data_IF_048264117403
#
_entry.id   IF_048264117403
#
_cell.length_a   1.000
_cell.length_b   1.000
_cell.length_c   1.000
_cell.angle_alpha   90.00
_cell.angle_beta   90.00
_cell.angle_gamma   90.00
#
_symmetry.space_group_name_H-M   'P 1'
#
loop_
_entity.id
_entity.type
_entity.pdbx_description
1 polymer ?
#
# COMPACT_ATOMS: atom_id res chain seq x y z
N UNK A 1 -6.30 58.34 -15.19
CA UNK A 1 -6.57 57.93 -13.68
C UNK A 1 -6.30 56.46 -13.89
N UNK A 2 -5.12 56.31 -12.94
CA UNK A 2 -4.37 55.43 -12.69
C UNK A 2 -4.90 54.19 -11.91
N UNK A 3 -5.55 53.36 -11.83
CA UNK A 3 -5.97 52.36 -10.97
C UNK A 3 -5.13 51.07 -11.23
N UNK A 4 -4.35 50.97 -9.91
CA UNK A 4 -3.69 49.88 -9.31
C UNK A 4 -4.56 48.54 -8.44
N UNK A 5 -4.39 47.71 -9.07
CA UNK A 5 -5.28 46.31 -8.43
C UNK A 5 -4.17 46.36 -7.54
N UNK A 6 -4.62 45.79 -6.57
CA UNK A 6 -3.03 44.95 -5.73
C UNK A 6 -3.87 43.51 -6.09
N UNK A 7 -2.34 42.94 -6.50
CA UNK A 7 -2.10 41.59 -6.93
C UNK A 7 -2.54 40.69 -5.21
N UNK A 8 -3.44 40.24 -5.01
CA UNK A 8 -3.75 39.00 -3.90
C UNK A 8 -3.07 37.94 -4.19
N UNK A 9 -1.59 37.62 -3.62
CA UNK A 9 -0.55 36.28 -3.62
C UNK A 9 -1.57 35.08 -2.80
N UNK A 10 -2.38 34.46 -3.70
CA UNK A 10 -2.63 32.98 -2.96
C UNK A 10 -2.33 32.25 -2.77
N UNK A 11 -1.69 32.06 -1.60
CA UNK A 11 -0.93 31.02 -0.59
C UNK A 11 -1.70 29.80 -1.31
N UNK A 12 -0.89 29.13 -2.21
CA UNK A 12 -1.26 27.74 -2.70
C UNK A 12 -0.61 26.38 -1.21
N UNK A 13 -1.47 26.15 -0.32
CA UNK A 13 -1.58 25.17 0.67
C UNK A 13 -1.16 23.79 -0.46
N UNK A 14 0.05 23.50 -0.34
CA UNK A 14 0.72 21.99 -0.80
C UNK A 14 -0.15 20.89 0.29
N UNK A 15 -1.32 20.37 -0.33
CA UNK A 15 -1.64 19.51 0.44
C UNK A 15 -0.24 18.10 1.07
N UNK A 16 0.31 17.60 1.67
CA UNK A 16 1.21 16.37 1.62
C UNK A 16 0.24 16.24 0.22
N UNK A 17 1.53 15.77 -0.80
CA UNK A 17 0.85 14.36 -1.78
C UNK A 17 0.66 13.02 -0.83
N UNK A 18 -0.57 12.69 -1.30
CA UNK A 18 -0.62 11.33 -0.21
C UNK A 18 0.22 10.60 -0.54
N UNK A 19 0.78 10.46 0.02
CA UNK A 19 1.57 9.20 -0.18
C UNK A 19 0.83 8.01 0.29
N UNK A 20 1.13 6.93 -0.55
CA UNK A 20 0.28 5.50 -0.42
C UNK A 20 -0.14 5.29 1.27
N UNK A 21 -0.49 5.86 1.71
CA UNK A 21 -0.51 5.65 3.37
C UNK A 21 -1.88 5.74 3.19
N UNK A 22 -2.57 5.52 4.30
CA UNK A 22 -3.96 5.02 4.29
C UNK A 22 -4.72 3.39 4.44
N UNK A 23 -5.60 2.77 4.42
CA UNK A 23 -6.00 1.87 4.84
C UNK A 23 -7.22 1.16 3.96
N UNK A 24 -6.52 0.03 3.43
CA UNK A 24 -7.11 -0.17 1.82
C UNK A 24 -7.84 -1.48 1.99
N UNK A 25 -8.85 -1.85 1.51
CA UNK A 25 -9.20 -3.16 1.86
C UNK A 25 -8.90 -4.08 0.56
N UNK A 26 -8.62 -5.33 0.92
CA UNK A 26 -7.92 -6.05 0.71
C UNK A 26 -8.93 -7.43 -0.09
N UNK A 27 -8.85 -7.96 -1.31
CA UNK A 27 -9.34 -8.76 -2.30
C UNK A 27 -7.70 -9.48 -2.66
N UNK A 28 -7.81 -10.92 -2.40
CA UNK A 28 -6.62 -11.61 -2.64
C UNK A 28 -6.74 -13.06 -2.68
N UNK A 29 -6.17 -13.97 -3.97
CA UNK A 29 -6.05 -15.02 -4.00
C UNK A 29 -5.17 -16.20 -3.79
N UNK A 30 -4.56 -17.27 -3.08
CA UNK A 30 -3.74 -18.04 -2.88
C UNK A 30 -3.03 -18.87 -4.41
N UNK A 31 -1.87 -19.11 -4.55
CA UNK A 31 -1.68 -19.98 -5.64
C UNK A 31 -2.68 -20.96 -5.87
N UNK A 32 -2.96 -21.13 -7.15
CA UNK A 32 -4.24 -22.50 -7.24
C UNK A 32 -5.48 -22.76 -6.83
N UNK A 33 -5.39 -21.89 -6.12
CA UNK A 33 -6.79 -21.61 -5.40
C UNK A 33 -7.93 -20.88 -6.42
N UNK A 34 -9.26 -21.00 -6.51
CA UNK A 34 -10.61 -20.02 -6.98
C UNK A 34 -11.43 -19.27 -6.16
N UNK A 35 -11.31 -19.49 -4.61
CA UNK A 35 -11.48 -18.66 -3.67
C UNK A 35 -10.62 -17.86 -3.38
N UNK A 36 -11.50 -16.59 -2.88
CA UNK A 36 -10.48 -15.35 -2.51
C UNK A 36 -11.09 -15.24 -1.56
N UNK A 37 -9.54 -14.61 -0.81
CA UNK A 37 -9.93 -13.90 0.37
C UNK A 37 -10.08 -12.45 0.94
N UNK A 38 -10.44 -12.03 1.86
CA UNK A 38 -10.45 -10.90 1.83
C UNK A 38 -9.61 -10.25 3.23
N UNK A 39 -9.35 -8.90 3.29
CA UNK A 39 -9.03 -8.43 4.81
C UNK A 39 -8.74 -6.79 4.62
N UNK A 40 -7.75 -6.61 5.47
CA UNK A 40 -7.40 -5.14 5.51
C UNK A 40 -5.56 -4.76 5.03
N UNK A 41 -5.53 -3.75 4.96
CA UNK A 41 -3.85 -3.19 4.63
C UNK A 41 -3.59 -1.95 5.15
N UNK A 42 -3.10 -1.88 6.16
CA UNK A 42 -2.75 -0.31 6.74
C UNK A 42 -1.04 -0.11 6.14
N UNK A 43 -0.92 1.08 5.57
CA UNK A 43 0.30 1.75 4.63
C UNK A 43 0.31 3.09 5.75
N UNK A 44 2.20 2.83 5.92
CA UNK A 44 2.35 4.45 6.93
C UNK A 44 3.98 4.55 6.12
N UNK A 45 3.76 5.77 6.49
CA UNK A 45 5.36 5.84 5.82
C UNK A 45 6.29 6.15 7.37
N UNK A 46 7.31 5.33 7.17
CA UNK A 46 8.44 5.27 8.36
C UNK A 46 9.95 5.75 7.81
N UNK A 47 10.11 7.23 7.43
CA UNK A 47 11.44 7.60 7.02
C UNK A 47 11.18 6.75 5.49
N UNK A 48 12.29 6.70 4.74
CA UNK A 48 12.54 6.42 3.53
C UNK A 48 11.76 4.85 3.10
N UNK A 49 10.85 4.63 4.23
CA UNK A 49 10.16 3.38 3.78
C UNK A 49 8.67 3.34 4.16
N UNK A 50 8.05 2.19 4.29
CA UNK A 50 6.84 2.07 4.20
C UNK A 50 6.34 0.47 5.24
N UNK A 51 5.49 1.27 6.37
CA UNK A 51 5.13 0.48 7.29
C UNK A 51 4.06 -0.47 6.24
N UNK A 52 3.88 -1.68 5.89
CA UNK A 52 2.37 -2.19 5.84
C UNK A 52 2.14 -3.23 6.92
N UNK A 53 0.75 -3.44 7.13
CA UNK A 53 0.43 -4.52 8.21
C UNK A 53 -1.15 -4.96 7.60
N UNK A 54 -0.89 -6.16 7.39
CA UNK A 54 -2.46 -7.10 6.44
C UNK A 54 -2.80 -7.69 7.70
N UNK A 55 -4.03 -7.37 7.91
CA UNK A 55 -4.95 -8.64 8.85
C UNK A 55 -6.16 -9.12 7.45
N UNK A 56 -5.24 -10.54 7.68
CA UNK A 56 -6.81 -11.44 6.89
C UNK A 56 -7.19 -12.43 7.71
N UNK A 57 -8.27 -12.13 7.75
CA UNK A 57 -8.88 -12.87 8.98
C UNK A 57 -8.73 -12.97 10.39
N UNK A 58 -8.34 -14.02 11.14
CA UNK A 58 -7.36 -14.18 12.43
C UNK A 58 -5.90 -13.72 11.98
N UNK A 59 -5.09 -13.83 10.71
CA UNK A 59 -4.09 -13.52 10.51
C UNK A 59 -3.24 -12.39 10.70
N UNK A 60 -2.32 -11.77 11.32
CA UNK A 60 -2.08 -10.42 10.63
C UNK A 60 -0.29 -10.84 10.53
N UNK A 61 0.15 -10.05 9.36
CA UNK A 61 1.28 -10.05 8.58
C UNK A 61 1.88 -8.60 8.46
N UNK A 62 3.12 -8.18 9.30
CA UNK A 62 4.23 -6.89 9.17
C UNK A 62 4.98 -7.25 7.85
N UNK A 63 5.09 -6.00 7.42
CA UNK A 63 6.46 -5.89 6.54
C UNK A 63 6.65 -4.41 6.32
N UNK A 64 7.84 -4.41 5.66
CA UNK A 64 8.35 -2.87 5.28
C UNK A 64 8.90 -2.80 3.94
N UNK A 65 8.06 -1.97 3.51
CA UNK A 65 7.91 -1.41 1.98
C UNK A 65 8.93 -0.42 1.31
N UNK A 66 9.59 -0.74 0.31
CA UNK A 66 10.20 0.67 -0.18
C UNK A 66 9.34 0.71 -1.70
N UNK A 67 9.18 1.98 -2.44
CA UNK A 67 8.15 2.38 -3.55
C UNK A 67 9.77 2.98 -4.10
N UNK A 68 9.50 2.31 -5.04
CA UNK A 68 10.70 2.87 -6.77
C UNK A 68 9.48 2.65 -7.52
N UNK A 69 9.63 4.13 -8.34
CA UNK A 69 9.19 4.58 -9.30
C UNK A 69 7.13 4.71 -8.94
N UNK A 70 6.22 3.74 -9.88
CA UNK A 70 5.14 3.36 -9.37
C UNK A 70 4.64 2.46 -8.73
N UNK A 71 5.67 1.17 -8.14
CA UNK A 71 6.09 -0.21 -7.45
C UNK A 71 6.11 0.09 -6.08
N UNK A 72 5.36 -0.60 -5.22
CA UNK A 72 6.04 -0.50 -4.19
C UNK A 72 6.15 -2.10 -3.75
N UNK A 73 7.40 -2.39 -2.91
CA UNK A 73 7.72 -3.95 -3.25
C UNK A 73 7.88 -3.62 -1.51
N UNK A 74 7.49 -5.29 -1.08
CA UNK A 74 7.30 -5.02 0.54
C UNK A 74 7.61 -6.42 0.61
N UNK A 75 8.78 -6.64 2.12
CA UNK A 75 9.34 -7.85 2.17
C UNK A 75 8.19 -7.69 3.40
N UNK A 76 7.44 -9.30 4.10
CA UNK A 76 6.32 -9.47 5.23
C UNK A 76 6.68 -10.33 5.59
N UNK A 77 6.21 -10.78 6.86
CA UNK A 77 6.20 -11.97 7.73
C UNK A 77 5.30 -11.93 8.76
N UNK A 78 4.47 -13.26 9.17
CA UNK A 78 3.36 -13.56 10.17
C UNK A 78 4.26 -12.73 11.42
N UNK A 79 3.45 -11.88 11.96
CA UNK A 79 3.91 -10.98 13.42
C UNK A 79 3.92 -12.10 14.29
N UNK A 80 5.29 -12.15 14.88
CA UNK A 80 5.17 -13.09 16.41
C UNK A 80 6.19 -14.82 15.33
N UNK A 81 6.11 -14.51 14.36
CA UNK A 81 6.80 -15.69 13.75
C UNK A 81 7.93 -15.78 12.48
N UNK A 82 8.97 -15.45 13.25
CA UNK A 82 10.48 -14.94 11.69
C UNK A 82 10.36 -16.15 11.17
N UNK A 83 10.47 -15.33 9.65
CA UNK A 83 10.84 -16.64 8.99
C UNK A 83 9.74 -17.06 8.04
N UNK A 84 8.29 -17.09 8.34
CA UNK A 84 7.19 -17.55 7.95
C UNK A 84 6.55 -16.35 6.86
N UNK A 85 7.74 -15.71 5.90
CA UNK A 85 7.80 -14.74 5.43
C UNK A 85 7.28 -14.64 3.64
N UNK A 86 7.55 -13.58 3.21
CA UNK A 86 7.61 -13.16 1.50
C UNK A 86 7.98 -11.77 1.55
N UNK A 87 7.86 -12.04 -0.14
CA UNK A 87 7.45 -10.80 -0.74
C UNK A 87 6.59 -10.18 -1.75
N UNK A 88 6.03 -8.93 -1.85
CA UNK A 88 4.70 -8.46 -2.59
C UNK A 88 5.54 -7.48 -3.26
N UNK A 89 4.88 -7.28 -4.22
CA UNK A 89 4.59 -6.17 -5.34
C UNK A 89 3.76 -5.89 -5.37
N UNK A 90 3.58 -4.53 -5.71
CA UNK A 90 2.07 -4.00 -5.88
C UNK A 90 2.03 -2.35 -7.01
N UNK A 91 1.53 -2.14 -7.90
CA UNK A 91 1.56 -0.91 -8.41
C UNK A 91 0.77 0.42 -7.78
N UNK A 92 0.75 1.01 -7.84
CA UNK A 92 0.72 2.56 -7.59
C UNK A 92 0.32 3.46 -8.99
N UNK A 93 -0.69 3.57 -8.97
CA UNK A 93 -1.64 4.34 -9.59
C UNK A 93 -2.46 5.67 -8.73
N UNK A 94 -2.31 6.57 -9.16
CA UNK A 94 -3.14 8.30 -8.84
C UNK A 94 -3.13 7.73 -7.19
N UNK A 95 -1.93 7.94 -7.07
CA UNK A 95 -1.26 8.07 -5.29
C UNK A 95 -1.84 6.36 -4.66
N UNK A 96 -2.50 5.45 -5.49
CA UNK A 96 -3.28 4.05 -4.79
C UNK A 96 -2.55 3.47 -5.02
N UNK A 97 -2.36 1.82 -3.82
CA UNK A 97 -1.89 1.09 -4.67
C UNK A 97 -3.25 0.75 -4.98
N UNK A 98 -3.05 -0.36 -5.93
CA UNK A 98 -4.05 -0.95 -6.93
C UNK A 98 -4.02 -2.33 -6.70
N UNK A 99 -2.71 -3.16 -7.44
CA UNK A 99 -3.31 -4.72 -7.25
C UNK A 99 -1.13 -5.15 -7.35
N UNK A 100 -1.15 -6.20 -7.45
CA UNK A 100 0.08 -6.98 -6.85
C UNK A 100 -0.13 -8.42 -6.58
N UNK A 101 1.51 -8.79 -6.73
CA UNK A 101 1.30 -10.03 -6.59
C UNK A 101 2.30 -10.53 -5.23
N UNK A 102 2.19 -11.50 -4.34
CA UNK A 102 3.16 -12.42 -2.98
C UNK A 102 3.20 -13.42 -3.75
N UNK A 103 4.30 -13.81 -2.59
CA UNK A 103 4.72 -15.10 -2.85
C UNK A 103 5.82 -15.44 -1.08
N UNK A 104 5.30 -16.21 -0.93
CA UNK A 104 6.19 -17.08 0.32
C UNK A 104 7.88 -17.43 -0.25
N UNK A 105 8.77 -17.09 0.64
CA UNK A 105 9.98 -17.40 0.93
C UNK A 105 9.87 -19.19 0.02
N UNK A 106 11.08 -19.12 -1.10
CA UNK A 106 10.74 -20.35 -1.51
C UNK A 106 9.84 -21.25 -2.47
N UNK A 107 8.79 -20.49 -2.66
CA UNK A 107 7.36 -20.57 -3.00
C UNK A 107 7.74 -20.55 -5.05
N UNK A 108 7.50 -21.23 -5.79
CA UNK A 108 7.62 -21.27 -7.23
C UNK A 108 6.17 -20.47 -8.14
N UNK A 109 5.37 -20.08 -7.16
CA UNK A 109 3.96 -19.97 -7.34
C UNK A 109 3.70 -18.65 -6.88
N UNK A 110 3.05 -17.58 -7.52
CA UNK A 110 2.48 -16.19 -6.78
C UNK A 110 0.74 -16.17 -6.38
N UNK A 111 0.69 -15.50 -5.29
CA UNK A 111 -0.38 -15.01 -4.53
C UNK A 111 -1.02 -13.36 -5.49
N UNK A 112 -2.35 -13.34 -5.76
CA UNK A 112 -2.53 -12.30 -6.87
C UNK A 112 -3.06 -11.29 -5.33
N UNK A 113 -3.36 -10.21 -5.87
CA UNK A 113 -4.05 -8.90 -3.93
C UNK A 113 -4.47 -7.83 -5.17
N UNK A 114 -6.07 -7.43 -4.92
CA UNK A 114 -6.35 -6.16 -5.14
C UNK A 114 -6.83 -5.45 -4.13
N UNK A 115 -6.35 -4.27 -4.04
CA UNK A 115 -6.31 -3.13 -3.10
C UNK A 115 -7.51 -1.84 -3.86
N UNK A 116 -8.05 -1.78 -2.29
CA UNK A 116 -9.13 -0.22 -2.89
C UNK A 116 -8.86 0.89 -1.59
N UNK A 117 -8.43 1.89 -1.51
CA UNK A 117 -8.91 2.54 -0.76
C UNK A 117 -9.57 3.07 -0.11
N UNK A 118 -9.81 3.34 1.55
CA UNK A 118 -11.06 3.24 1.96
C UNK A 118 -10.95 5.31 1.92
N UNK A 119 -12.16 5.21 1.49
CA UNK A 119 -12.12 7.03 1.26
C UNK A 119 -12.80 7.29 3.12
N UNK A 120 -12.06 8.17 3.81
CA UNK A 120 -12.84 8.84 4.47
C UNK A 120 -11.38 8.91 6.12
N UNK A 121 -11.03 9.49 5.63
CA UNK A 121 -9.86 10.30 6.50
C UNK A 121 -9.37 11.31 6.34
#
# INVERSE_FOLDING_TARGET
>A
MNIIFPLTALAAFTLPAHAIEGRYKVEGQNPGQSQLYKGEAMIKRTGDTYSVVWQIGSGRQIGTGILTGTVLSVVFQTAGAPGSGGVASFQVIDDKVTAGKWAVTGSQTVGLEKWSLESGI
#
